data_IF_829100919087
#
_entry.id   IF_829100919087
#
_cell.length_a   1.000
_cell.length_b   1.000
_cell.length_c   1.000
_cell.angle_alpha   90.00
_cell.angle_beta   90.00
_cell.angle_gamma   90.00
#
_symmetry.space_group_name_H-M   'P 1'
#
loop_
_entity.id
_entity.type
_entity.pdbx_description
1 polymer ?
#
# COMPACT_ATOMS: atom_id res chain seq x y z
N UNK A 1 -0.79 -11.46 23.03
CA UNK A 1 -1.45 -12.16 21.54
C UNK A 1 -2.28 -13.27 21.74
N UNK A 2 -3.36 -13.06 22.63
CA UNK A 2 -4.27 -13.97 22.79
C UNK A 2 -5.66 -13.86 21.99
N UNK A 3 -5.76 -12.55 21.19
CA UNK A 3 -6.36 -12.06 20.16
C UNK A 3 -6.51 -12.15 18.72
N UNK A 4 -6.45 -13.21 18.06
CA UNK A 4 -6.79 -13.37 16.58
C UNK A 4 -7.33 -11.97 15.76
N UNK A 5 -6.79 -10.81 15.83
CA UNK A 5 -6.93 -9.89 15.38
C UNK A 5 -6.18 -9.87 13.97
N UNK A 6 -6.76 -9.59 12.75
CA UNK A 6 -6.30 -9.36 11.42
C UNK A 6 -5.57 -7.44 11.56
N UNK A 7 -4.64 -7.58 11.72
CA UNK A 7 -4.23 -5.91 11.06
C UNK A 7 -4.30 -5.57 10.01
N UNK A 8 -4.48 -4.24 9.85
CA UNK A 8 -4.19 -3.20 8.23
C UNK A 8 -3.57 -2.56 8.90
N UNK A 9 -2.30 -2.06 7.85
CA UNK A 9 -1.68 -0.46 7.90
C UNK A 9 -2.34 0.45 6.94
N UNK A 10 -2.55 1.24 8.05
CA UNK A 10 -2.52 2.57 6.69
C UNK A 10 -1.58 3.77 7.06
N UNK A 11 -0.82 3.76 5.43
CA UNK A 11 -0.25 5.23 5.20
C UNK A 11 -1.06 6.62 5.30
N UNK A 12 -0.76 7.21 6.23
CA UNK A 12 -2.04 8.37 6.24
C UNK A 12 -0.48 9.59 5.93
N UNK A 13 -1.42 10.51 5.22
CA UNK A 13 -0.79 11.97 5.21
C UNK A 13 0.22 11.98 3.95
N UNK A 14 -0.09 10.84 2.86
CA UNK A 14 -0.16 10.75 1.49
C UNK A 14 0.03 12.35 0.80
N UNK A 15 -0.32 13.18 1.32
CA UNK A 15 -0.64 14.41 0.70
C UNK A 15 0.24 15.20 0.65
N UNK A 16 0.74 15.00 2.12
CA UNK A 16 2.13 15.67 2.27
C UNK A 16 3.57 15.53 1.34
N UNK A 17 3.35 14.14 1.00
CA UNK A 17 4.17 14.17 -0.47
C UNK A 17 4.54 15.22 -1.53
N UNK A 18 2.74 15.38 -2.10
CA UNK A 18 2.63 15.97 -3.06
C UNK A 18 2.49 17.18 -2.95
N UNK A 19 2.49 18.18 -1.86
CA UNK A 19 2.27 19.41 -1.44
C UNK A 19 3.43 19.72 -0.68
N UNK A 20 3.78 19.49 -0.13
CA UNK A 20 5.04 20.37 0.92
C UNK A 20 6.08 19.65 0.11
N UNK A 21 6.54 18.07 0.32
CA UNK A 21 7.99 17.86 -0.32
C UNK A 21 7.69 17.82 -1.91
N UNK A 22 6.96 18.06 -2.61
CA UNK A 22 6.69 18.26 -3.90
C UNK A 22 7.51 17.00 -4.52
N UNK A 23 7.63 16.23 -4.06
CA UNK A 23 8.03 14.89 -4.77
C UNK A 23 7.55 14.21 -6.12
N UNK A 24 7.73 13.94 -7.20
CA UNK A 24 7.65 13.02 -8.63
C UNK A 24 6.91 12.39 -8.00
N UNK A 25 5.59 11.60 -8.60
CA UNK A 25 4.93 10.20 -8.79
C UNK A 25 5.80 9.55 -8.26
N UNK A 26 7.37 8.84 -8.95
CA UNK A 26 7.81 8.14 -8.60
C UNK A 26 8.87 8.46 -7.20
N UNK A 27 9.60 9.06 -6.77
CA UNK A 27 9.83 9.14 -5.52
C UNK A 27 9.10 9.14 -4.86
N UNK A 28 7.70 9.31 -4.42
CA UNK A 28 6.93 9.39 -3.78
C UNK A 28 6.65 7.96 -3.77
N UNK A 29 6.06 7.11 -4.59
CA UNK A 29 6.13 5.13 -4.23
C UNK A 29 7.42 4.80 -4.44
N UNK A 30 8.42 5.34 -4.26
CA UNK A 30 10.15 5.26 -3.31
C UNK A 30 9.76 5.38 -2.08
N UNK A 31 8.86 6.06 -1.38
CA UNK A 31 9.14 6.80 -0.36
C UNK A 31 8.09 5.96 0.32
N UNK A 32 6.88 5.53 -0.17
CA UNK A 32 6.33 4.37 0.03
C UNK A 32 6.59 2.89 0.19
N UNK A 33 7.51 2.40 -0.50
CA UNK A 33 7.89 1.24 -0.78
C UNK A 33 8.87 1.21 0.64
N UNK A 34 9.86 2.00 0.73
CA UNK A 34 10.78 2.48 2.03
C UNK A 34 9.84 2.38 3.29
N UNK A 35 8.85 2.79 3.59
CA UNK A 35 7.76 2.91 4.51
C UNK A 35 7.25 1.42 5.05
N UNK A 36 6.76 0.96 3.72
CA UNK A 36 5.81 -0.58 4.30
C UNK A 36 7.03 -1.83 4.16
N UNK A 37 8.55 -1.62 4.01
CA UNK A 37 9.39 -2.10 3.99
C UNK A 37 10.03 -1.87 5.69
N UNK A 38 10.55 -0.85 6.12
CA UNK A 38 10.69 -0.12 7.42
C UNK A 38 9.42 -0.62 8.49
N UNK A 39 8.07 -0.83 8.28
CA UNK A 39 7.35 -1.60 9.30
C UNK A 39 7.08 -2.85 9.31
N UNK A 40 7.77 -3.93 8.09
CA UNK A 40 7.85 -4.99 7.95
C UNK A 40 9.09 -5.53 9.01
N UNK A 41 10.14 -4.98 8.39
CA UNK A 41 11.40 -5.22 9.22
C UNK A 41 11.05 -5.20 11.43
N UNK A 42 10.91 -3.72 11.37
CA UNK A 42 9.87 -3.85 13.08
C UNK A 42 9.16 -4.81 13.55
N UNK A 43 7.98 -5.27 12.94
CA UNK A 43 6.95 -5.98 12.93
C UNK A 43 8.03 -7.78 12.62
N UNK A 44 8.82 -7.93 11.98
CA UNK A 44 9.36 -9.04 12.34
C UNK A 44 10.27 -9.35 13.48
N UNK A 45 11.40 -7.91 13.79
CA UNK A 45 11.44 -8.14 15.13
C UNK A 45 10.81 -8.07 15.92
N UNK A 46 9.78 -7.89 16.51
CA UNK A 46 8.73 -7.89 17.47
C UNK A 46 8.08 -9.57 17.11
N UNK A 47 7.81 -9.51 15.88
CA UNK A 47 7.57 -11.33 16.01
C UNK A 47 8.66 -12.27 16.23
N UNK A 48 10.19 -11.83 16.15
CA UNK A 48 10.96 -13.14 16.56
C UNK A 48 11.36 -12.65 18.11
N UNK A 49 10.96 -11.65 18.73
CA UNK A 49 11.19 -11.41 20.11
C UNK A 49 10.13 -12.45 21.12
N UNK A 50 8.97 -12.39 20.35
CA UNK A 50 7.71 -13.16 20.74
C UNK A 50 7.56 -14.48 20.77
N UNK A 51 8.46 -15.02 19.60
CA UNK A 51 8.69 -16.08 19.62
C UNK A 51 10.29 -16.60 20.67
N UNK A 52 10.90 -16.05 20.29
CA UNK A 52 12.11 -16.39 21.55
C UNK A 52 11.79 -16.48 23.30
N UNK A 53 10.79 -15.64 23.13
CA UNK A 53 9.83 -15.40 24.97
C UNK A 53 9.23 -16.43 24.94
N UNK A 54 8.37 -17.09 23.97
CA UNK A 54 7.57 -18.20 24.20
C UNK A 54 8.36 -19.55 24.60
N UNK A 55 9.91 -19.70 23.56
CA UNK A 55 10.63 -20.84 23.65
C UNK A 55 11.12 -20.75 25.46
N UNK A 56 11.57 -19.82 25.54
CA UNK A 56 12.12 -19.60 26.93
C UNK A 56 10.67 -19.78 27.91
N UNK A 57 9.58 -19.31 28.41
CA UNK A 57 8.75 -20.13 28.77
C UNK A 57 7.93 -21.58 28.75
N UNK A 58 8.35 -21.77 27.37
CA UNK A 58 7.78 -23.69 26.95
C UNK A 58 9.61 -24.31 27.68
N UNK A 59 10.81 -24.16 27.71
CA UNK A 59 11.97 -24.37 28.42
C UNK A 59 11.78 -24.34 29.87
N UNK A 60 11.01 -23.45 30.64
CA UNK A 60 10.82 -23.36 31.58
C UNK A 60 10.03 -23.95 32.34
N UNK A 61 9.08 -24.43 31.85
CA UNK A 61 7.64 -24.55 31.93
C UNK A 61 7.89 -26.54 31.91
N UNK A 62 8.83 -26.71 31.09
CA UNK A 62 9.78 -28.52 30.91
C UNK A 62 10.40 -29.10 31.77
N UNK A 63 11.30 -27.96 32.35
CA UNK A 63 12.37 -27.97 33.09
C UNK A 63 11.64 -28.20 34.76
N UNK A 64 10.39 -27.36 35.37
CA UNK A 64 9.78 -27.58 36.28
C UNK A 64 9.00 -28.95 35.88
N UNK A 65 8.77 -29.27 34.15
CA UNK A 65 7.61 -30.53 34.64
C UNK A 65 8.93 -31.74 34.65
N UNK A 66 10.03 -31.95 34.76
CA UNK A 66 10.68 -33.21 34.96
C UNK A 66 12.08 -32.30 35.06
N UNK A 67 12.53 -32.76 36.68
CA UNK A 67 13.55 -32.35 37.65
C UNK A 67 14.47 -33.55 37.25
N UNK A 68 15.37 -33.32 36.38
CA UNK A 68 16.69 -33.98 36.29
C UNK A 68 17.08 -34.65 34.69
N UNK A 69 16.63 -34.03 34.02
CA UNK A 69 17.16 -34.12 32.64
C UNK A 69 18.33 -34.10 32.19
N UNK A 70 19.28 -34.57 31.46
CA UNK A 70 20.57 -34.31 31.18
C UNK A 70 20.43 -32.87 30.08
N UNK A 71 22.13 -32.12 30.85
CA UNK A 71 21.65 -30.43 30.15
C UNK A 71 22.70 -30.56 28.90
N UNK A 72 22.20 -31.31 28.29
CA UNK A 72 23.13 -31.79 26.60
C UNK A 72 22.28 -30.54 25.51
N UNK A 73 22.30 -29.07 25.52
CA UNK A 73 22.02 -28.95 24.32
C UNK A 73 22.48 -29.35 22.90
N UNK A 74 21.30 -29.97 22.21
CA UNK A 74 21.92 -30.92 20.66
C UNK A 74 21.58 -29.59 19.34
N UNK A 75 22.84 -29.00 19.34
CA UNK A 75 22.78 -28.36 17.96
C UNK A 75 21.94 -28.65 17.12
N UNK A 76 22.08 -29.97 17.09
CA UNK A 76 21.48 -30.66 15.54
C UNK A 76 19.87 -31.02 15.57
N UNK A 77 19.38 -30.72 16.33
CA UNK A 77 17.96 -31.26 16.73
C UNK A 77 16.78 -29.82 16.90
N UNK A 78 17.30 -27.98 16.74
CA UNK A 78 16.65 -27.77 17.11
C UNK A 78 16.23 -26.80 15.74
N UNK A 79 15.03 -27.67 15.23
CA UNK A 79 14.37 -27.19 14.28
C UNK A 79 13.89 -25.81 14.91
N UNK A 80 14.27 -24.69 14.42
CA UNK A 80 13.64 -23.25 14.47
C UNK A 80 12.33 -23.56 13.86
N UNK A 81 11.49 -23.85 14.41
CA UNK A 81 9.78 -24.11 13.86
C UNK A 81 9.36 -22.39 13.87
N UNK A 82 10.07 -22.07 13.09
CA UNK A 82 9.52 -20.69 12.36
C UNK A 82 8.16 -20.86 11.85
N UNK A 83 6.85 -21.01 12.84
CA UNK A 83 5.35 -20.54 12.28
C UNK A 83 5.85 -19.85 11.33
N UNK A 84 5.68 -20.11 9.66
CA UNK A 84 5.65 -19.29 8.38
C UNK A 84 4.47 -18.94 8.37
N UNK A 85 3.68 -19.31 8.92
CA UNK A 85 1.65 -19.23 8.57
C UNK A 85 1.42 -18.02 9.97
N UNK A 86 2.17 -17.63 10.42
CA UNK A 86 2.44 -16.73 11.79
C UNK A 86 3.53 -15.43 11.15
N UNK A 87 3.80 -15.66 10.57
CA UNK A 87 5.18 -14.43 9.34
C UNK A 87 4.32 -13.89 8.78
N UNK A 88 3.65 -14.97 7.67
CA UNK A 88 2.57 -14.61 6.45
C UNK A 88 1.49 -13.82 7.63
N UNK A 89 1.04 -13.55 8.31
CA UNK A 89 -0.26 -13.26 8.74
C UNK A 89 0.16 -11.64 9.31
N UNK A 90 0.97 -11.77 9.97
CA UNK A 90 1.52 -10.37 9.98
C UNK A 90 2.52 -9.49 9.05
N UNK A 91 2.33 -10.12 8.04
CA UNK A 91 3.59 -9.30 6.69
C UNK A 91 2.37 -8.17 6.08
N UNK A 92 3.02 -6.88 5.86
CA UNK A 92 1.95 -5.73 5.41
C UNK A 92 2.32 -5.93 3.93
N UNK A 93 1.45 -5.95 3.21
CA UNK A 93 1.78 -5.79 1.59
C UNK A 93 0.16 -5.30 1.05
N UNK A 94 0.87 -4.04 0.04
CA UNK A 94 -0.31 -3.74 -0.26
C UNK A 94 -1.23 -4.57 -1.54
N UNK A 95 -0.54 -5.44 -2.02
CA UNK A 95 -1.01 -6.71 -3.04
C UNK A 95 -1.90 -7.38 -2.41
N UNK A 96 -1.91 -7.65 -1.10
CA UNK A 96 -2.54 -8.03 -0.12
C UNK A 96 -4.03 -8.20 0.24
N UNK A 97 -3.71 -6.78 0.08
CA UNK A 97 -5.32 -5.52 0.25
C UNK A 97 -4.95 -5.54 1.59
N UNK A 98 -4.10 -5.43 2.54
CA UNK A 98 -4.10 -5.28 4.29
C UNK A 98 -2.78 -3.81 4.32
N UNK A 99 -3.22 -3.00 2.91
CA UNK A 99 -2.31 -1.52 3.62
C UNK A 99 -3.64 -0.70 2.53
N UNK A 100 -3.75 0.56 3.28
CA UNK A 100 -4.21 1.59 2.88
C UNK A 100 -3.70 2.82 2.55
N UNK A 101 -3.82 3.64 1.64
CA UNK A 101 -3.18 4.95 1.34
C UNK A 101 -4.19 6.02 1.56
N UNK A 102 -3.68 7.08 2.34
CA UNK A 102 -4.66 8.51 2.66
C UNK A 102 -4.43 9.28 3.11
N UNK A 103 -5.04 10.38 3.16
CA UNK A 103 -4.87 11.76 3.59
C UNK A 103 -6.28 11.96 4.52
N UNK A 104 -5.85 12.02 5.77
CA UNK A 104 -7.23 12.66 6.81
C UNK A 104 -7.90 14.16 6.74
N UNK A 105 -6.02 14.73 6.27
CA UNK A 105 -6.77 16.26 6.09
C UNK A 105 -7.28 16.87 4.94
N UNK A 106 -6.84 15.75 4.22
CA UNK A 106 -8.37 16.15 2.84
C UNK A 106 -9.19 15.29 2.19
N UNK A 107 -9.52 14.09 3.06
CA UNK A 107 -10.68 13.43 3.49
C UNK A 107 -10.97 11.86 2.22
N UNK A 108 -9.86 11.44 1.88
CA UNK A 108 -9.53 10.01 0.80
C UNK A 108 -8.68 9.00 2.22
N UNK A 109 -9.21 8.18 1.38
CA UNK A 109 -8.20 6.63 1.64
C UNK A 109 -8.62 5.94 0.44
N UNK A 110 -7.52 4.99 0.18
CA UNK A 110 -8.17 3.62 -0.54
C UNK A 110 -6.98 2.67 -0.57
N UNK A 111 -7.45 1.46 -0.77
CA UNK A 111 -6.80 0.56 -0.98
C UNK A 111 -6.45 0.19 -2.36
N UNK A 112 -5.74 -0.66 -2.45
CA UNK A 112 -5.13 -1.04 -4.25
C UNK A 112 -6.55 -1.64 -4.76
N UNK A 113 -7.08 -2.49 -3.89
CA UNK A 113 -8.40 -2.91 -4.65
C UNK A 113 -9.58 -2.12 -5.10
N UNK A 114 -9.62 -0.77 -4.47
CA UNK A 114 -10.31 0.02 -4.90
C UNK A 114 -10.05 0.43 -6.34
N UNK A 115 -8.77 1.25 -6.86
CA UNK A 115 -8.11 0.95 -7.97
C UNK A 115 -8.42 -0.09 -9.08
N UNK A 116 -7.93 -1.05 -8.20
CA UNK A 116 -7.93 -2.35 -9.00
C UNK A 116 -9.41 -2.06 -9.69
N UNK A 117 -10.73 -2.03 -8.91
CA UNK A 117 -12.13 -2.45 -9.40
C UNK A 117 -12.01 -1.04 -10.50
N UNK A 118 -11.38 0.41 -10.42
CA UNK A 118 -11.86 1.29 -11.32
C UNK A 118 -10.82 0.84 -12.86
N UNK A 119 -9.75 0.61 -12.46
CA UNK A 119 -8.83 -0.18 -13.13
C UNK A 119 -9.20 -1.56 -14.28
N UNK A 120 -9.72 -2.24 -13.51
CA UNK A 120 -10.66 -3.72 -14.21
C UNK A 120 -11.94 -3.39 -15.10
N UNK A 121 -12.82 -2.05 -14.85
CA UNK A 121 -13.62 -1.89 -15.51
C UNK A 121 -13.23 -0.90 -17.11
N UNK A 122 -12.47 -0.75 -17.04
CA UNK A 122 -11.98 0.13 -18.20
C UNK A 122 -10.91 -1.11 -19.21
N UNK A 123 -10.05 -2.26 -18.25
CA UNK A 123 -9.12 -2.78 -19.11
C UNK A 123 -9.90 -4.14 -19.54
N UNK A 124 -10.78 -4.20 -18.39
CA UNK A 124 -11.68 -5.53 -18.78
C UNK A 124 -10.63 -7.07 -18.37
N UNK A 125 -9.91 -6.86 -17.36
CA UNK A 125 -9.49 -7.30 -16.39
C UNK A 125 -9.92 -7.84 -15.07
N UNK A 126 -9.67 -8.54 -14.44
CA UNK A 126 -10.35 -9.48 -13.13
C UNK A 126 -9.39 -8.39 -12.35
N UNK A 127 -10.36 -7.94 -11.26
CA UNK A 127 -9.80 -6.96 -10.48
C UNK A 127 -8.79 -7.26 -9.39
N UNK A 128 -9.00 -8.88 -9.23
CA UNK A 128 -7.95 -9.60 -7.85
C UNK A 128 -6.49 -9.86 -9.08
N UNK A 129 -6.64 -10.33 -10.05
CA UNK A 129 -5.54 -9.81 -10.65
C UNK A 129 -4.66 -8.58 -10.85
N UNK A 130 -5.50 -7.60 -11.05
CA UNK A 130 -4.72 -6.52 -10.83
C UNK A 130 -4.00 -5.97 -9.30
N UNK A 131 -4.69 -6.14 -8.33
CA UNK A 131 -4.43 -6.03 -7.34
C UNK A 131 -3.15 -6.53 -7.03
N UNK A 132 -2.87 -7.72 -7.42
CA UNK A 132 -1.82 -8.20 -7.43
C UNK A 132 -0.57 -7.74 -8.18
N UNK A 133 -0.66 -7.23 -9.28
CA UNK A 133 0.21 -6.72 -9.93
C UNK A 133 0.25 -4.66 -9.96
N UNK A 134 -0.52 -3.93 -9.21
CA UNK A 134 -0.63 -2.63 -9.16
C UNK A 134 0.92 -2.33 -8.31
N UNK A 135 1.47 -3.15 -7.58
CA UNK A 135 2.16 -2.70 -6.72
C UNK A 135 3.26 -3.62 -7.00
N UNK A 136 4.73 -3.13 -6.77
CA UNK A 136 6.40 -3.89 -6.88
C UNK A 136 6.30 -3.28 -8.20
N UNK A 137 7.27 -4.40 -8.66
CA UNK A 137 8.02 -4.20 -9.91
C UNK A 137 7.42 -5.43 -10.77
N UNK A 138 6.14 -4.01 -11.09
CA UNK A 138 5.11 -4.63 -12.45
C UNK A 138 5.02 -3.42 -13.25
N UNK A 139 4.95 -3.72 -14.74
CA UNK A 139 4.52 -2.70 -15.48
C UNK A 139 3.69 -2.83 -16.92
N UNK A 140 2.78 -2.15 -17.62
CA UNK A 140 2.42 -1.99 -18.52
C UNK A 140 2.67 -1.51 -19.92
N UNK A 141 2.44 -2.71 -20.62
CA UNK A 141 2.62 -2.22 -21.94
C UNK A 141 1.61 -2.14 -22.66
N UNK A 142 1.57 -0.64 -23.00
CA UNK A 142 0.28 0.01 -23.51
C UNK A 142 -0.22 -0.86 -25.34
N UNK A 143 1.25 -0.76 -26.09
CA UNK A 143 1.11 -1.29 -26.90
C UNK A 143 0.46 -2.80 -26.84
N UNK A 144 0.55 -3.94 -26.40
CA UNK A 144 0.38 -5.53 -25.99
C UNK A 144 -0.54 -5.14 -25.31
N UNK A 145 -0.85 -4.31 -24.40
CA UNK A 145 -2.51 -4.76 -23.35
C UNK A 145 -1.48 -5.79 -22.49
N UNK A 146 -0.11 -5.87 -21.95
CA UNK A 146 0.28 -7.17 -21.36
C UNK A 146 0.61 -6.62 -19.94
N UNK A 147 0.75 -6.77 -18.79
CA UNK A 147 1.53 -6.92 -17.74
C UNK A 147 2.85 -7.37 -17.97
N UNK A 148 3.91 -7.13 -17.59
CA UNK A 148 5.29 -7.51 -17.55
C UNK A 148 5.85 -7.21 -16.16
N UNK A 149 6.88 -7.90 -16.18
CA UNK A 149 8.20 -7.68 -15.16
C UNK A 149 8.98 -6.30 -15.31
N UNK A 150 9.06 -5.36 -14.12
CA UNK A 150 9.78 -4.03 -14.69
C UNK A 150 11.37 -4.41 -15.32
N UNK A 151 11.61 -3.72 -16.21
CA UNK A 151 12.92 -3.87 -16.63
C UNK A 151 13.47 -2.20 -16.08
N UNK A 152 14.50 -2.55 -14.85
CA UNK A 152 15.06 -1.29 -14.18
C UNK A 152 15.98 -0.26 -15.19
N UNK A 153 16.75 -0.63 -15.85
CA UNK A 153 17.00 -0.10 -17.47
C UNK A 153 16.68 0.37 -18.09
N UNK A 154 15.20 0.54 -18.71
CA UNK A 154 14.00 1.43 -18.92
C UNK A 154 13.33 2.29 -18.69
N UNK A 155 14.12 3.75 -18.80
CA UNK A 155 13.82 4.72 -17.67
C UNK A 155 12.03 4.91 -17.79
N UNK A 156 11.54 4.41 -19.35
CA UNK A 156 9.80 4.44 -20.14
C UNK A 156 9.32 3.61 -18.95
N UNK A 157 9.63 2.33 -18.21
CA UNK A 157 9.32 1.61 -17.34
C UNK A 157 8.93 2.05 -16.05
N UNK A 158 7.63 2.34 -15.79
CA UNK A 158 6.93 3.02 -14.65
C UNK A 158 6.27 1.80 -14.17
N UNK A 159 6.30 1.58 -12.56
CA UNK A 159 5.84 0.65 -11.73
C UNK A 159 4.05 1.43 -12.12
N UNK A 160 3.17 0.25 -12.08
CA UNK A 160 1.48 0.09 -12.48
C UNK A 160 1.14 1.53 -10.86
N UNK A 161 1.61 1.15 -10.33
CA UNK A 161 0.93 1.70 -8.74
C UNK A 161 1.37 3.60 -9.56
N UNK A 162 2.33 3.97 -9.78
CA UNK A 162 2.46 5.10 -10.23
C UNK A 162 2.28 5.35 -11.24
N UNK A 163 1.79 4.58 -12.38
CA UNK A 163 0.90 5.14 -13.78
C UNK A 163 -0.17 5.16 -13.83
N UNK A 164 -0.76 4.06 -12.53
CA UNK A 164 -2.57 4.30 -12.59
C UNK A 164 -2.98 4.89 -11.60
N UNK A 165 -2.26 4.71 -10.82
CA UNK A 165 -2.72 5.50 -9.03
C UNK A 165 -2.46 6.85 -8.92
N UNK A 166 -0.83 6.75 -8.53
CA UNK A 166 -0.44 7.65 -8.33
C UNK A 166 -0.33 8.82 -9.43
N UNK A 167 -0.34 8.63 -10.36
CA UNK A 167 -0.57 10.04 -11.42
C UNK A 167 -1.77 10.49 -11.24
N UNK A 168 -2.79 10.01 -11.36
CA UNK A 168 -3.85 10.27 -11.00
C UNK A 168 -4.46 11.03 -9.72
N UNK A 169 -3.67 10.65 -8.54
CA UNK A 169 -3.75 11.19 -7.60
C UNK A 169 -3.20 12.98 -7.92
N UNK A 170 -2.24 12.42 -8.15
CA UNK A 170 -1.18 13.80 -8.77
C UNK A 170 -1.82 14.79 -9.52
N UNK A 171 -2.10 14.34 -10.58
CA UNK A 171 -2.95 15.39 -11.84
C UNK A 171 -4.21 16.08 -10.61
N UNK A 172 -5.11 14.85 -9.95
CA UNK A 172 -6.06 16.03 -9.00
C UNK A 172 -5.55 17.38 -8.18
N UNK A 173 -4.27 17.04 -7.51
CA UNK A 173 -3.14 18.05 -6.70
C UNK A 173 -2.75 19.09 -7.54
N UNK A 174 -2.50 18.68 -8.91
CA UNK A 174 -1.67 19.73 -9.50
C UNK A 174 -2.99 20.61 -10.05
N UNK A 175 -3.93 20.34 -10.62
CA UNK A 175 -5.14 21.06 -11.15
C UNK A 175 -5.99 21.72 -9.89
N UNK A 176 -5.45 21.75 -9.32
CA UNK A 176 -6.31 21.99 -7.58
C UNK A 176 -5.80 22.78 -7.23
N UNK A 177 -5.08 22.57 -6.52
CA UNK A 177 -3.74 23.09 -4.87
C UNK A 177 -2.77 24.08 -5.78
N UNK A 178 -1.99 23.48 -6.97
CA UNK A 178 -1.01 24.26 -7.50
C UNK A 178 -1.35 24.89 -8.27
N UNK A 179 -2.03 24.46 -9.62
CA UNK A 179 -2.67 25.56 -10.55
C UNK A 179 -4.01 25.29 -10.65
N UNK A 180 -5.13 26.00 -10.07
CA UNK A 180 -6.25 25.51 -10.80
C UNK A 180 -6.67 25.52 -12.06
N UNK A 181 -6.85 24.58 -12.98
CA UNK A 181 -7.07 23.88 -13.95
C UNK A 181 -8.47 23.38 -14.41
N UNK A 182 -9.24 23.93 -14.63
CA UNK A 182 -10.42 23.69 -15.07
C UNK A 182 -10.44 22.62 -16.35
N UNK A 183 -9.82 23.17 -17.50
CA UNK A 183 -9.78 22.19 -18.65
C UNK A 183 -8.96 20.44 -17.88
N UNK A 184 -8.40 20.68 -17.10
CA UNK A 184 -7.59 19.41 -16.71
C UNK A 184 -8.90 18.64 -15.77
N UNK A 185 -9.65 19.01 -15.09
CA UNK A 185 -10.37 18.87 -14.13
C UNK A 185 -11.64 18.21 -15.18
N UNK A 186 -12.02 18.94 -16.16
CA UNK A 186 -13.15 18.21 -17.12
C UNK A 186 -12.81 17.60 -17.71
N UNK A 187 -11.56 16.75 -18.01
CA UNK A 187 -11.10 15.57 -18.83
C UNK A 187 -11.37 14.74 -17.98
N UNK A 188 -10.63 14.74 -16.92
CA UNK A 188 -10.96 13.85 -15.56
C UNK A 188 -12.38 13.42 -15.13
N UNK A 189 -13.59 14.91 -14.92
CA UNK A 189 -14.74 14.20 -14.85
C UNK A 189 -15.51 13.81 -15.45
N UNK A 190 -14.92 14.02 -17.12
CA UNK A 190 -15.98 12.64 -18.07
C UNK A 190 -15.33 11.25 -17.59
N UNK A 191 -13.88 10.57 -17.08
CA UNK A 191 -13.92 9.79 -16.56
C UNK A 191 -14.57 8.76 -15.01
N UNK A 192 -14.14 10.25 -14.07
CA UNK A 192 -14.94 9.91 -12.82
C UNK A 192 -16.41 9.86 -12.55
N UNK A 193 -17.00 9.44 -12.33
CA UNK A 193 -18.53 8.61 -12.56
C UNK A 193 -18.82 9.94 -11.37
N UNK A 194 -18.44 9.75 -10.16
CA UNK A 194 -18.60 10.58 -9.00
C UNK A 194 -18.37 12.08 -9.13
N UNK A 195 -17.81 12.80 -10.41
CA UNK A 195 -17.29 14.05 -10.41
C UNK A 195 -18.58 14.65 -11.34
N UNK A 196 -19.60 13.99 -12.05
CA UNK A 196 -20.15 14.46 -13.10
C UNK A 196 -20.85 15.50 -12.57
N UNK A 197 -21.89 15.62 -11.12
CA UNK A 197 -22.47 16.58 -10.85
C UNK A 197 -21.37 17.98 -9.98
N UNK A 198 -20.05 17.65 -10.17
CA UNK A 198 -19.37 19.02 -9.83
C UNK A 198 -19.41 20.16 -10.91
N UNK A 199 -19.99 21.19 -9.99
CA UNK A 199 -19.62 22.19 -10.93
C UNK A 199 -17.82 23.11 -10.94
N UNK A 200 -17.15 22.67 -11.47
CA UNK A 200 -15.81 22.72 -11.62
C UNK A 200 -15.59 24.39 -11.55
N UNK A 201 -16.47 25.31 -12.01
CA UNK A 201 -16.57 26.32 -12.24
C UNK A 201 -16.38 27.68 -10.65
N UNK A 202 -16.96 26.69 -10.29
CA UNK A 202 -16.90 27.62 -8.24
C UNK A 202 -16.18 26.90 -7.94
N UNK A 203 -15.10 25.81 -7.82
CA UNK A 203 -13.75 25.24 -7.31
C UNK A 203 -13.06 26.39 -6.98
N UNK A 204 -12.65 26.76 -5.60
CA UNK A 204 -11.54 27.88 -5.51
C UNK A 204 -9.91 26.53 -5.23
N UNK A 205 -8.87 27.38 -5.41
CA UNK A 205 -7.93 26.58 -5.97
C UNK A 205 -7.19 26.05 -4.08
N UNK A 206 -6.50 24.87 -4.01
CA UNK A 206 -6.58 24.23 -2.42
C UNK A 206 -7.12 23.56 -2.10
N UNK A 207 -7.23 23.56 -0.51
CA UNK A 207 -7.78 22.30 0.22
C UNK A 207 -8.83 21.88 -0.21
N UNK A 208 -10.04 22.79 0.01
CA UNK A 208 -11.29 22.72 -0.16
C UNK A 208 -11.79 21.97 -1.42
N UNK A 209 -11.23 22.22 -2.56
CA UNK A 209 -11.13 21.59 -4.24
C UNK A 209 -10.44 20.51 -3.78
N UNK A 210 -9.61 19.76 -3.16
CA UNK A 210 -8.90 18.69 -3.07
C UNK A 210 -10.23 17.52 -2.34
N UNK A 211 -10.42 18.09 -1.25
CA UNK A 211 -11.46 17.73 -0.54
C UNK A 211 -13.04 17.15 -1.22
N UNK A 212 -13.27 18.34 -1.80
CA UNK A 212 -14.74 18.23 -2.70
C UNK A 212 -14.35 16.73 -3.78
N UNK A 213 -13.37 17.14 -4.58
CA UNK A 213 -13.31 16.30 -5.47
C UNK A 213 -12.88 14.97 -5.19
N UNK A 214 -11.98 14.63 -4.33
CA UNK A 214 -11.51 13.69 -3.58
C UNK A 214 -12.38 13.06 -2.97
N UNK A 215 -13.30 13.54 -2.22
CA UNK A 215 -14.08 12.49 -1.21
C UNK A 215 -15.45 12.05 -2.58
N UNK A 216 -15.71 12.54 -2.91
CA UNK A 216 -16.47 11.90 -4.31
C UNK A 216 -15.96 10.94 -5.32
N UNK A 217 -14.49 10.98 -5.40
CA UNK A 217 -14.37 10.07 -6.21
C UNK A 217 -13.88 8.68 -5.23
N UNK A 218 -12.98 9.35 -4.45
CA UNK A 218 -12.64 7.86 -3.27
C UNK A 218 -13.18 7.68 -1.75
N UNK A 219 -13.52 6.58 -1.52
CA UNK A 219 -14.50 6.39 -0.17
C UNK A 219 -13.96 7.19 0.90
#
# INVERSE_FOLDING_TARGET
>A
WRDRVRTCLLLNKVDRLIVELELTPMEAYERLLKIVEQVNAVNQMLLSEAAMAKDADGAEAAAEAAPGADEGIDLAGAELEFDVAAEEAYTYSPERGNVAFGSASHGWAFSLGTFARLIASKMGAKPENLQRVLWGDWTFNKKTKRVQRRNPVDAKSKPMFVEFVLQQVFAVYEATYKSLNPAVLGKMQAQIAGWKEVDLERLAAGQSAVRELMSRWLP
#
